data_IF_390107181823
#
_entry.id   IF_390107181823
#
_cell.length_a   1.000
_cell.length_b   1.000
_cell.length_c   1.000
_cell.angle_alpha   90.00
_cell.angle_beta   90.00
_cell.angle_gamma   90.00
#
_symmetry.space_group_name_H-M   'P 1'
#
loop_
_entity.id
_entity.type
_entity.pdbx_description
1 polymer ?
#
# COMPACT_ATOMS: atom_id res chain seq x y z
N UNK A 1 44.24 -9.45 2.28
CA UNK A 1 42.53 -9.11 2.46
C UNK A 1 41.58 -9.30 3.90
N UNK A 2 42.54 -8.26 4.83
CA UNK A 2 42.10 -8.39 6.41
C UNK A 2 41.15 -7.25 6.35
N UNK A 3 41.38 -6.00 5.45
CA UNK A 3 41.05 -4.48 6.18
C UNK A 3 39.62 -4.63 5.05
N UNK A 4 38.74 -5.70 4.23
CA UNK A 4 37.67 -5.33 3.58
C UNK A 4 36.20 -5.42 4.50
N UNK A 5 36.41 -6.44 5.14
CA UNK A 5 35.55 -6.84 6.07
C UNK A 5 34.77 -6.38 6.91
N UNK A 6 35.48 -4.78 7.72
CA UNK A 6 35.53 -3.95 8.70
C UNK A 6 34.34 -2.96 7.57
N UNK A 7 35.08 -2.45 6.45
CA UNK A 7 34.29 -1.72 5.41
C UNK A 7 33.39 -2.14 4.90
N UNK A 8 33.21 -3.25 4.43
CA UNK A 8 31.30 -3.80 4.28
C UNK A 8 30.79 -3.48 5.55
N UNK A 9 31.47 -3.86 6.38
CA UNK A 9 30.35 -4.02 7.71
C UNK A 9 29.98 -2.07 8.03
N UNK A 10 30.35 -1.32 7.94
CA UNK A 10 30.61 -0.04 7.18
C UNK A 10 29.59 0.65 6.52
N UNK A 11 29.73 -0.03 5.07
CA UNK A 11 28.86 0.14 4.36
C UNK A 11 27.46 -0.17 4.61
N UNK A 12 27.41 -1.90 4.86
CA UNK A 12 26.35 -2.11 5.30
C UNK A 12 25.21 -1.64 6.79
N UNK A 13 25.60 -1.25 7.52
CA UNK A 13 25.82 -0.17 8.75
C UNK A 13 24.97 1.30 8.08
N UNK A 14 25.59 1.86 7.25
CA UNK A 14 24.95 3.14 6.26
C UNK A 14 24.06 2.52 5.64
N UNK A 15 23.79 1.42 4.62
CA UNK A 15 22.90 1.00 4.18
C UNK A 15 21.34 0.83 5.01
N UNK A 16 21.96 -0.08 6.14
CA UNK A 16 20.43 -0.28 6.91
C UNK A 16 20.09 0.94 7.51
N UNK A 17 21.18 1.70 8.02
CA UNK A 17 20.44 3.06 8.39
C UNK A 17 19.55 4.39 6.82
N UNK A 18 20.43 4.17 5.43
CA UNK A 18 19.42 4.83 4.38
C UNK A 18 17.82 4.23 4.26
N UNK A 19 18.01 2.34 4.48
CA UNK A 19 16.36 1.76 4.56
C UNK A 19 15.49 2.52 5.81
N UNK A 20 16.09 2.40 6.48
CA UNK A 20 15.12 2.67 7.48
C UNK A 20 14.54 4.30 7.59
N UNK A 21 15.34 4.91 6.95
CA UNK A 21 15.36 6.56 6.68
C UNK A 21 14.37 6.78 5.40
N UNK A 22 14.56 6.04 4.37
CA UNK A 22 13.48 5.86 3.34
C UNK A 22 12.55 4.95 3.69
N UNK A 23 12.32 4.33 4.43
CA UNK A 23 11.12 3.38 5.08
C UNK A 23 10.50 4.66 5.99
N UNK A 24 11.26 5.76 6.75
CA UNK A 24 10.06 6.98 7.50
C UNK A 24 9.80 7.36 6.56
N UNK A 25 10.59 8.04 5.76
CA UNK A 25 9.68 9.12 4.81
C UNK A 25 8.87 8.74 4.10
N UNK A 26 8.74 7.17 3.84
CA UNK A 26 7.34 6.89 2.81
C UNK A 26 6.58 6.73 3.67
N UNK A 27 6.88 5.75 5.05
CA UNK A 27 5.92 5.71 5.80
C UNK A 27 5.27 7.09 6.53
N UNK A 28 5.70 8.49 6.52
CA UNK A 28 5.82 9.29 7.11
C UNK A 28 4.82 9.95 6.15
N UNK A 29 4.79 10.03 4.80
CA UNK A 29 3.80 10.36 3.73
C UNK A 29 2.75 9.77 3.61
N UNK A 30 2.85 8.31 3.77
CA UNK A 30 1.90 7.40 3.43
C UNK A 30 0.89 7.82 4.37
N UNK A 31 1.31 8.00 5.87
CA UNK A 31 0.38 8.75 7.19
C UNK A 31 -0.35 9.13 7.06
N UNK A 32 0.23 10.92 6.22
CA UNK A 32 -0.85 11.76 5.71
C UNK A 32 -2.03 11.16 4.86
N UNK A 33 -1.76 10.18 3.81
CA UNK A 33 -2.46 9.94 2.91
C UNK A 33 -3.85 8.62 3.61
N UNK A 34 -3.22 7.87 4.51
CA UNK A 34 -4.30 7.05 4.99
C UNK A 34 -5.21 7.81 6.01
N UNK A 35 -4.67 8.76 6.39
CA UNK A 35 -5.19 9.38 7.35
C UNK A 35 -6.58 10.99 6.61
N UNK A 36 -5.92 11.12 5.21
CA UNK A 36 -6.94 11.85 4.23
C UNK A 36 -7.91 10.58 3.76
N UNK A 37 -7.02 9.13 3.69
CA UNK A 37 -8.57 8.08 2.87
C UNK A 37 -9.39 8.15 4.21
N UNK A 38 -9.17 8.06 5.48
CA UNK A 38 -10.01 7.66 6.66
C UNK A 38 -10.52 8.83 6.63
N UNK A 39 -10.41 9.99 6.61
CA UNK A 39 -11.18 11.28 6.66
C UNK A 39 -12.67 11.32 5.71
N UNK A 40 -12.12 11.19 4.52
CA UNK A 40 -13.15 11.02 3.21
C UNK A 40 -13.47 9.44 2.64
N UNK A 41 -14.30 8.55 3.05
CA UNK A 41 -14.57 7.59 2.17
C UNK A 41 -14.58 7.91 1.08
N UNK A 42 -13.50 7.16 0.18
CA UNK A 42 -13.27 7.15 -1.05
C UNK A 42 -15.22 6.55 -1.78
N UNK A 43 -15.91 7.56 -1.97
CA UNK A 43 -17.02 7.46 -2.64
C UNK A 43 -17.11 7.39 -4.04
N UNK A 44 -15.65 6.67 -4.44
CA UNK A 44 -15.89 6.28 -6.03
C UNK A 44 -15.61 7.52 -6.71
N UNK A 45 -14.61 7.35 -7.74
CA UNK A 45 -14.40 8.10 -8.82
C UNK A 45 -15.26 9.06 -9.69
N UNK A 46 -15.26 10.36 -9.09
CA UNK A 46 -15.94 11.33 -10.30
C UNK A 46 -17.03 10.67 -11.34
N UNK A 47 -17.85 11.05 -11.51
CA UNK A 47 -18.37 10.92 -12.39
C UNK A 47 -18.05 11.06 -14.40
N UNK A 48 -17.25 10.32 -15.27
CA UNK A 48 -17.28 10.75 -16.09
C UNK A 48 -15.15 10.23 -16.48
N UNK A 49 -14.96 9.90 -15.11
CA UNK A 49 -13.34 9.29 -14.94
C UNK A 49 -13.22 7.84 -15.60
N UNK A 50 -12.06 7.67 -16.74
CA UNK A 50 -11.55 6.46 -17.18
C UNK A 50 -11.65 5.40 -16.74
N UNK A 51 -10.96 5.57 -15.55
CA UNK A 51 -10.56 4.34 -14.42
C UNK A 51 -12.08 4.02 -14.10
N UNK A 52 -13.30 4.59 -14.06
CA UNK A 52 -14.37 4.35 -13.16
C UNK A 52 -15.02 3.27 -13.70
N UNK A 53 -15.47 2.39 -12.57
CA UNK A 53 -15.91 0.80 -13.23
C UNK A 53 -17.57 1.47 -13.53
N UNK A 54 -17.75 0.78 -14.80
CA UNK A 54 -18.74 0.66 -15.56
C UNK A 54 -19.89 -0.13 -14.77
N UNK A 55 -20.69 0.64 -14.39
CA UNK A 55 -21.96 -0.41 -13.32
C UNK A 55 -23.16 -0.94 -14.03
N UNK A 56 -23.12 -0.58 -15.03
CA UNK A 56 -23.71 -1.00 -16.25
C UNK A 56 -23.60 -1.90 -17.03
N UNK A 57 -22.56 -2.66 -16.67
CA UNK A 57 -21.71 -3.76 -17.85
C UNK A 57 -21.60 -4.98 -16.85
N UNK A 58 -22.33 -5.76 -16.95
CA UNK A 58 -22.37 -7.47 -16.25
C UNK A 58 -20.81 -7.84 -16.23
N UNK A 59 -20.41 -7.82 -14.87
CA UNK A 59 -19.32 -8.92 -14.28
C UNK A 59 -19.09 -10.09 -15.18
N UNK A 60 -17.92 -10.29 -15.69
CA UNK A 60 -17.60 -11.90 -16.23
C UNK A 60 -17.68 -12.59 -15.37
N UNK A 61 -17.65 -14.20 -15.50
CA UNK A 61 -17.64 -15.11 -14.49
C UNK A 61 -16.57 -14.80 -13.06
N UNK A 62 -15.17 -14.88 -14.07
CA UNK A 62 -14.07 -14.26 -13.38
C UNK A 62 -13.89 -13.02 -12.61
N UNK A 63 -14.19 -11.76 -13.29
CA UNK A 63 -14.67 -10.53 -12.28
C UNK A 63 -15.85 -10.71 -10.95
N UNK A 64 -16.78 -12.06 -10.84
CA UNK A 64 -17.74 -11.83 -10.52
C UNK A 64 -16.70 -12.70 -8.88
N UNK A 65 -15.97 -13.62 -9.64
CA UNK A 65 -15.55 -14.55 -8.32
C UNK A 65 -13.80 -13.61 -8.11
N UNK A 66 -13.09 -12.56 -8.25
CA UNK A 66 -12.38 -11.83 -7.41
C UNK A 66 -13.32 -10.83 -7.03
N UNK A 67 -14.12 -10.76 -7.21
CA UNK A 67 -15.26 -9.57 -6.51
C UNK A 67 -15.93 -9.67 -4.71
N UNK A 68 -15.88 -11.40 -5.15
CA UNK A 68 -15.68 -12.31 -4.13
C UNK A 68 -14.96 -12.41 -2.92
N UNK A 69 -13.67 -12.44 -3.46
CA UNK A 69 -12.67 -12.56 -2.78
C UNK A 69 -11.93 -11.58 -2.17
N UNK A 70 -12.22 -10.50 -2.70
CA UNK A 70 -11.63 -8.97 -2.53
C UNK A 70 -13.03 -8.61 -1.54
N UNK A 71 -14.70 -9.03 -1.90
CA UNK A 71 -15.23 -8.62 -0.36
C UNK A 71 -14.91 -9.54 0.94
N UNK A 72 -14.63 -10.22 1.20
CA UNK A 72 -14.17 -11.30 2.01
C UNK A 72 -13.05 -10.64 2.82
N UNK A 73 -13.36 -10.82 4.09
CA UNK A 73 -12.46 -9.56 4.99
C UNK A 73 -11.06 -10.06 5.24
N UNK A 74 -10.46 -9.21 4.87
CA UNK A 74 -8.58 -9.80 5.04
C UNK A 74 -8.06 -10.60 6.32
N UNK A 75 -7.95 -11.77 6.87
CA UNK A 75 -7.52 -12.33 8.47
C UNK A 75 -6.26 -11.10 7.90
N UNK A 76 -7.09 -10.15 9.65
CA UNK A 76 -6.28 -9.86 10.17
C UNK A 76 -6.19 -7.89 10.11
N UNK A 77 -7.43 -7.79 9.02
CA UNK A 77 -7.87 -6.50 9.63
C UNK A 77 -9.04 -6.41 10.86
N UNK A 78 -8.07 -6.43 12.32
CA UNK A 78 -8.68 -5.98 13.28
C UNK A 78 -9.73 -4.46 12.97
N UNK A 79 -10.91 -4.32 13.36
CA UNK A 79 -11.98 -3.41 13.33
C UNK A 79 -11.47 -2.44 14.93
N UNK A 80 -10.62 -1.86 14.80
CA UNK A 80 -11.00 -0.69 16.11
C UNK A 80 -12.03 0.17 16.05
N UNK A 81 -13.04 -0.44 16.52
CA UNK A 81 -14.21 0.24 17.35
C UNK A 81 -13.86 1.13 17.83
#
# INVERSE_FOLDING_TARGET
>A
MKLLRPCLRLVRGMWDGLVVYGLLLVCGETSAYEAAARRAPLRGLPPGHPERLRTDLPLSPLERRLARELAAPAPGRRESA
#
